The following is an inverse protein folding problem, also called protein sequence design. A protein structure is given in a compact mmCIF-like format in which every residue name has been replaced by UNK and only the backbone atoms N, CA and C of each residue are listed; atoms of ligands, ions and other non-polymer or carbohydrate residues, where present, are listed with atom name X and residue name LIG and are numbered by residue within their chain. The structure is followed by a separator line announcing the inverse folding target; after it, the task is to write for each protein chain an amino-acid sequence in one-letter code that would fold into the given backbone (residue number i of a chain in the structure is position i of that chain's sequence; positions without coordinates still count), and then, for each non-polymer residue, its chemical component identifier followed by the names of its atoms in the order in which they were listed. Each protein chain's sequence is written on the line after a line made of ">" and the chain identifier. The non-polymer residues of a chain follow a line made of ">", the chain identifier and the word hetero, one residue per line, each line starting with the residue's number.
data_IF_532418775151
#
_entry.id   IF_532418775151
#
_cell.length_a   1.000
_cell.length_b   1.000
_cell.length_c   1.000
_cell.angle_alpha   90.00
_cell.angle_beta   90.00
_cell.angle_gamma   90.00
#
_symmetry.space_group_name_H-M   'P 1'
#
loop_
_entity.id
_entity.type
_entity.pdbx_description
1 polymer ?
#
# COMPACT_ATOMS: atom_id res chain seq x y z
N UNK A 1 20.72 8.59 -0.68
CA UNK A 1 19.78 8.96 0.46
C UNK A 1 18.98 8.06 0.86
N UNK A 2 18.41 8.02 2.26
CA UNK A 2 17.14 7.11 2.58
C UNK A 2 16.15 7.14 1.84
N UNK A 3 15.03 6.30 2.25
CA UNK A 3 14.05 6.01 1.41
C UNK A 3 12.98 7.22 1.99
N UNK A 4 12.76 7.23 3.17
CA UNK A 4 12.28 8.62 3.86
C UNK A 4 12.21 9.60 2.89
N UNK A 5 14.12 10.15 2.91
CA UNK A 5 14.41 11.12 2.41
C UNK A 5 14.01 11.54 1.19
N UNK A 6 13.70 10.44 0.09
CA UNK A 6 13.06 10.38 -1.26
C UNK A 6 12.01 10.46 -1.40
N UNK A 7 10.77 10.14 -0.45
CA UNK A 7 9.71 10.21 -0.59
C UNK A 7 9.55 11.62 0.27
N UNK A 8 10.11 12.25 1.28
CA UNK A 8 9.93 13.42 1.55
C UNK A 8 10.58 14.73 0.30
N UNK A 9 11.33 13.82 -0.18
CA UNK A 9 11.32 15.50 -1.43
C UNK A 9 10.25 15.21 -2.64
N UNK A 10 9.32 14.38 -2.58
CA UNK A 10 8.06 13.84 -3.69
C UNK A 10 6.93 14.93 -2.96
N UNK A 11 6.96 15.07 -1.92
CA UNK A 11 5.23 15.09 -1.07
C UNK A 11 4.46 16.33 -2.05
N UNK A 12 5.09 17.88 -2.74
CA UNK A 12 4.36 18.62 -3.28
C UNK A 12 3.62 18.05 -4.47
N UNK A 13 3.68 16.83 -4.94
CA UNK A 13 3.38 16.39 -6.22
C UNK A 13 2.71 15.03 -6.01
N UNK A 14 3.06 14.28 -5.13
CA UNK A 14 2.83 12.59 -4.75
C UNK A 14 1.09 12.14 -5.37
N UNK A 15 0.00 13.16 -4.34
CA UNK A 15 -1.05 12.64 -4.89
C UNK A 15 -1.35 13.06 -6.42
N UNK A 16 -0.81 13.97 -7.32
CA UNK A 16 -1.22 13.95 -8.28
C UNK A 16 -0.44 12.73 -9.40
N UNK A 17 0.88 12.47 -9.02
CA UNK A 17 1.36 11.78 -9.86
C UNK A 17 1.29 10.35 -9.11
N UNK A 18 0.51 9.81 -8.11
CA UNK A 18 -0.04 8.33 -7.77
C UNK A 18 -1.57 7.98 -8.16
N UNK A 19 -2.59 9.39 -8.71
CA UNK A 19 -3.44 9.37 -9.57
C UNK A 19 -3.59 9.33 -11.22
N UNK A 20 -2.33 9.88 -11.01
CA UNK A 20 -2.26 9.96 -12.68
C UNK A 20 -1.59 8.26 -13.58
N UNK A 21 -0.35 8.42 -12.48
CA UNK A 21 0.92 7.12 -12.78
C UNK A 21 0.44 5.80 -12.38
N UNK A 22 -0.70 5.40 -12.14
CA UNK A 22 -1.21 4.13 -11.70
C UNK A 22 -2.11 3.82 -12.85
N UNK A 23 -1.76 3.18 -13.28
CA UNK A 23 -2.87 2.46 -14.28
C UNK A 23 -4.41 2.15 -14.18
N UNK A 24 -5.44 2.93 -14.25
CA UNK A 24 -7.02 2.86 -13.86
C UNK A 24 -6.86 2.83 -12.44
N UNK A 25 -6.14 3.86 -11.70
CA UNK A 25 -6.29 4.41 -10.36
C UNK A 25 -7.99 3.55 -9.35
N UNK A 26 -8.91 4.42 -10.14
CA UNK A 26 -10.19 3.99 -9.47
C UNK A 26 -10.38 2.58 -9.71
N UNK A 27 -10.05 2.15 -10.64
CA UNK A 27 -10.49 0.18 -10.56
C UNK A 27 -10.14 -0.28 -9.67
N UNK A 28 -8.23 0.07 -9.64
CA UNK A 28 -7.34 -0.54 -8.53
C UNK A 28 -7.77 0.25 -6.89
N UNK A 29 -8.06 0.90 -6.87
CA UNK A 29 -9.07 1.04 -5.34
C UNK A 29 -10.12 1.25 -5.28
N UNK A 30 -10.93 0.80 -6.26
CA UNK A 30 -12.78 0.17 -6.28
C UNK A 30 -12.46 -1.30 -5.96
N UNK A 31 -11.53 -2.14 -6.25
CA UNK A 31 -11.43 -3.43 -6.23
C UNK A 31 -10.75 -3.87 -4.77
N UNK A 32 -9.97 -3.17 -4.47
CA UNK A 32 -9.51 -2.95 -2.88
C UNK A 32 -10.79 -2.82 -2.30
N UNK A 33 -11.65 -2.15 -1.99
CA UNK A 33 -12.78 -1.60 -1.53
C UNK A 33 -14.10 -2.08 -1.97
N UNK A 34 -14.28 -2.77 -2.52
CA UNK A 34 -14.67 -4.14 -3.02
C UNK A 34 -14.69 -5.84 -1.93
N UNK A 35 -13.62 -6.00 -1.79
CA UNK A 35 -12.82 -6.95 -1.04
C UNK A 35 -13.57 -7.15 0.70
N UNK A 36 -14.01 -5.31 1.01
CA UNK A 36 -13.76 -5.23 2.37
C UNK A 36 -15.60 -5.42 2.72
N UNK A 37 -15.84 -6.58 3.63
CA UNK A 37 -17.43 -7.04 3.79
C UNK A 37 -18.49 -6.00 5.30
N UNK A 38 -17.73 -5.29 5.60
CA UNK A 38 -18.04 -4.65 6.71
C UNK A 38 -18.86 -3.85 6.45
N UNK A 39 -19.91 -3.66 7.09
CA UNK A 39 -20.77 -3.08 7.20
C UNK A 39 -20.41 -1.43 7.10
N UNK A 40 -21.62 -0.56 6.54
CA UNK A 40 -21.05 1.31 6.24
C UNK A 40 -20.42 1.95 7.91
N UNK A 41 -21.78 1.69 9.22
CA UNK A 41 -21.66 1.74 10.08
C UNK A 41 -20.28 1.33 11.08
N UNK A 42 -19.79 0.59 9.99
CA UNK A 42 -18.88 -0.27 11.43
C UNK A 42 -17.38 0.54 11.98
N UNK A 43 -17.43 0.08 13.28
CA UNK A 43 -16.59 1.25 13.61
C UNK A 43 -15.26 0.66 13.84
N UNK A 44 -14.63 0.46 12.42
CA UNK A 44 -13.44 -0.85 11.92
C UNK A 44 -12.22 -0.31 12.91
N UNK A 45 -10.93 -0.49 13.68
CA UNK A 45 -9.84 0.05 13.73
C UNK A 45 -9.05 -0.85 12.73
N UNK A 46 -8.16 0.49 12.02
CA UNK A 46 -7.01 0.24 10.87
C UNK A 46 -6.28 1.16 11.23
N UNK A 47 -5.08 -0.30 10.29
CA UNK A 47 -4.07 0.54 10.17
C UNK A 47 -3.31 0.02 8.67
N UNK A 48 -3.11 1.44 8.37
CA UNK A 48 -2.33 1.83 7.27
C UNK A 48 -1.05 1.47 7.46
N UNK A 49 -0.55 0.81 6.82
CA UNK A 49 1.15 0.58 6.61
C UNK A 49 1.79 1.18 5.34
N UNK A 50 3.06 2.03 5.59
CA UNK A 50 3.28 2.98 5.06
C UNK A 50 2.07 3.62 3.83
N UNK A 51 1.20 4.28 4.83
CA UNK A 51 0.35 5.55 4.75
C UNK A 51 0.54 6.87 4.17
N UNK A 52 1.92 6.97 3.63
CA UNK A 52 2.18 7.87 3.03
C UNK A 52 1.44 9.37 3.09
N UNK A 53 0.71 10.15 2.08
CA UNK A 53 -0.30 10.93 2.47
C UNK A 53 -1.64 10.26 2.91
N UNK A 54 -1.60 9.19 3.24
CA UNK A 54 -3.31 8.62 3.20
C UNK A 54 -4.06 8.48 2.46
N UNK A 55 -3.78 8.53 1.07
CA UNK A 55 -4.40 8.05 0.22
C UNK A 55 -5.57 6.47 0.16
N UNK A 56 -4.97 5.66 0.73
CA UNK A 56 -5.70 4.80 1.23
C UNK A 56 -6.88 4.52 2.22
N UNK A 57 -5.96 5.42 3.13
CA UNK A 57 -7.08 5.33 4.33
C UNK A 57 -8.08 6.66 3.68
N UNK A 58 -8.05 7.61 3.18
CA UNK A 58 -9.16 8.11 2.40
C UNK A 58 -10.14 7.51 1.79
N UNK A 59 -9.92 6.08 0.91
CA UNK A 59 -11.04 5.82 0.37
C UNK A 59 -11.64 4.77 1.10
N UNK A 60 -10.63 4.01 2.54
CA UNK A 60 -11.21 3.55 3.48
C UNK A 60 -12.27 4.22 4.81
N UNK A 61 -12.12 5.86 4.51
CA UNK A 61 -12.58 6.90 5.34
C UNK A 61 -14.08 7.07 4.84
N UNK A 62 -14.23 7.33 3.40
CA UNK A 62 -15.58 7.53 2.49
C UNK A 62 -16.38 6.26 2.24
N UNK A 63 -15.99 5.28 3.07
CA UNK A 63 -17.04 3.66 2.95
C UNK A 63 -17.44 3.32 4.67
N UNK A 64 -16.55 3.91 5.59
CA UNK A 64 -16.63 3.47 6.73
C UNK A 64 -16.44 4.88 7.99
N UNK A 65 -16.96 5.62 7.88
CA UNK A 65 -17.05 6.96 8.34
C UNK A 65 -16.89 7.04 9.92
N UNK A 66 -16.76 5.57 10.44
CA UNK A 66 -16.90 5.55 11.98
C UNK A 66 -15.40 4.74 12.12
N UNK A 67 -14.59 4.56 11.04
CA UNK A 67 -12.96 3.69 11.58
C UNK A 67 -12.48 4.73 12.18
N UNK A 68 -11.50 4.06 12.50
CA UNK A 68 -10.01 4.90 13.48
C UNK A 68 -9.05 4.38 12.81
N UNK A 69 -8.12 5.26 12.46
CA UNK A 69 -6.94 4.65 11.79
C UNK A 69 -5.67 5.33 12.46
N UNK A 70 -4.63 4.12 12.33
CA UNK A 70 -3.49 4.23 13.21
C UNK A 70 -2.40 4.24 11.64
N UNK A 71 -2.29 5.62 11.22
CA UNK A 71 -1.29 5.49 9.96
C UNK A 71 0.54 5.62 10.01
N UNK A 72 0.83 4.51 9.84
CA UNK A 72 2.42 4.25 9.93
C UNK A 72 3.17 4.57 8.47
N UNK A 73 4.37 5.59 9.23
CA UNK A 73 4.97 5.78 7.91
C UNK A 73 6.28 6.21 8.05
N UNK A 74 7.40 5.99 7.56
CA UNK A 74 9.10 6.57 7.78
C UNK A 74 8.98 8.10 7.37
N UNK A 75 8.40 8.20 6.18
CA UNK A 75 8.49 9.74 5.75
C UNK A 75 7.70 10.43 6.58
N UNK A 76 7.95 11.33 7.85
CA UNK A 76 7.76 12.39 8.44
C UNK A 76 6.46 13.33 7.32
N UNK A 77 6.77 13.99 6.58
CA UNK A 77 6.82 14.99 5.40
C UNK A 77 5.75 14.56 4.71
N UNK A 78 5.01 12.52 4.59
CA UNK A 78 3.75 12.70 3.95
C UNK A 78 2.72 12.46 5.18
N UNK A 79 3.47 12.06 6.10
CA UNK A 79 2.38 12.24 7.29
C UNK A 79 1.76 13.32 7.45
N UNK A 80 2.61 14.29 7.32
CA UNK A 80 2.03 15.68 7.70
C UNK A 80 1.21 16.36 6.58
N UNK A 81 1.18 15.65 4.99
CA UNK A 81 0.02 15.84 4.32
C UNK A 81 -1.21 15.23 4.82
N UNK A 82 -1.24 14.24 5.33
CA UNK A 82 -2.15 13.08 5.87
C UNK A 82 -2.56 13.73 7.28
N UNK A 83 -2.05 14.28 7.77
CA UNK A 83 -2.53 15.61 9.34
C UNK A 83 -3.24 16.40 8.47
N UNK A 84 -2.77 16.77 7.47
CA UNK A 84 -3.70 18.15 7.19
C UNK A 84 -4.44 17.60 6.29
N UNK A 85 -4.88 16.63 5.37
CA UNK A 85 -6.33 15.70 4.79
C UNK A 85 -7.58 15.73 5.96
N UNK A 86 -6.77 15.09 7.14
CA UNK A 86 -7.44 14.53 8.13
C UNK A 86 -7.96 15.38 9.33
N UNK A 87 -7.04 16.20 9.69
CA UNK A 87 -7.21 16.83 10.89
C UNK A 87 -6.01 16.54 11.73
N UNK A 88 -5.40 17.30 12.50
CA UNK A 88 -4.46 17.15 13.70
C UNK A 88 -5.38 17.08 15.21
N UNK A 89 -5.24 15.76 15.95
CA UNK A 89 -5.63 15.83 17.03
C UNK A 89 -6.85 15.32 16.89
N UNK A 90 -7.36 14.79 16.13
CA UNK A 90 -8.78 14.19 15.98
C UNK A 90 -8.37 12.76 16.57
N UNK A 91 -9.46 12.13 17.20
CA UNK A 91 -9.58 10.99 18.40
C UNK A 91 -9.51 9.89 16.98
N UNK A 92 -10.00 10.02 15.76
CA UNK A 92 -10.11 9.04 14.25
C UNK A 92 -8.82 8.68 14.11
N UNK A 93 -7.78 9.10 14.02
CA UNK A 93 -6.42 9.57 13.52
C UNK A 93 -5.12 9.58 14.31
N UNK A 94 -4.96 8.38 14.60
CA UNK A 94 -3.10 8.26 15.22
C UNK A 94 -1.84 8.33 13.75
N UNK A 95 -0.77 9.23 13.78
CA UNK A 95 0.07 9.41 13.06
C UNK A 95 1.26 8.77 13.49
N UNK A 96 2.28 8.11 13.38
CA UNK A 96 3.05 7.11 13.88
C UNK A 96 4.26 7.19 12.97
N UNK A 97 5.41 7.98 13.23
CA UNK A 97 6.59 7.71 12.26
C UNK A 97 7.41 6.54 12.52
N UNK A 98 7.39 5.75 11.99
CA UNK A 98 7.85 4.49 12.44
C UNK A 98 8.25 3.68 11.48
N UNK A 99 9.51 2.58 11.40
CA UNK A 99 9.52 1.67 10.39
C UNK A 99 8.42 0.41 10.62
N UNK A 100 7.35 -0.07 10.18
CA UNK A 100 6.45 -0.99 9.77
C UNK A 100 6.89 -2.35 10.24
N UNK A 101 8.12 -2.87 9.45
CA UNK A 101 9.09 -3.99 9.99
C UNK A 101 9.18 -4.31 11.45
N UNK A 102 9.01 -3.18 12.41
CA UNK A 102 8.85 -3.47 13.77
C UNK A 102 7.96 -3.71 14.55
N UNK A 103 6.49 -3.91 13.98
CA UNK A 103 5.27 -3.97 14.33
C UNK A 103 5.07 -5.17 15.12
N UNK A 104 4.81 -4.55 16.91
CA UNK A 104 4.86 -5.72 17.66
C UNK A 104 3.58 -5.64 18.05
N UNK A 105 2.91 -6.42 18.51
CA UNK A 105 1.29 -6.33 19.40
C UNK A 105 0.63 -7.52 19.42
N UNK A 106 -0.73 -7.70 20.22
CA UNK A 106 -2.05 -8.53 19.86
C UNK A 106 -2.84 -8.36 19.08
N UNK A 107 -3.95 -8.69 18.56
CA UNK A 107 -4.76 -8.86 17.95
C UNK A 107 -5.98 -7.88 18.35
N UNK A 108 -5.74 -6.39 17.20
CA UNK A 108 -6.26 -4.94 17.91
C UNK A 108 -6.74 -4.64 16.41
N UNK A 109 -6.38 -4.86 15.11
CA UNK A 109 -7.27 -4.46 13.86
C UNK A 109 -7.83 -5.26 13.71
N UNK A 110 -9.17 -4.57 12.86
CA UNK A 110 -10.30 -5.19 12.39
C UNK A 110 -9.64 -5.14 10.47
N UNK A 111 -9.17 -4.39 10.07
CA UNK A 111 -8.75 -4.12 8.80
C UNK A 111 -7.19 -3.72 8.77
N UNK A 112 -5.98 -4.23 7.96
CA UNK A 112 -4.69 -3.96 7.44
C UNK A 112 -4.77 -3.17 6.18
N UNK A 113 -4.39 -2.09 5.76
CA UNK A 113 -4.08 -1.74 4.52
C UNK A 113 -2.79 -1.44 4.20
N UNK A 114 -2.32 -1.82 3.37
CA UNK A 114 -1.03 -1.04 2.34
C UNK A 114 -0.90 -0.54 0.68
N UNK A 115 -0.68 0.11 0.66
CA UNK A 115 -0.04 0.89 -0.38
C UNK A 115 0.96 1.30 -1.06
N UNK A 116 1.59 0.76 -2.00
CA UNK A 116 2.47 1.28 -2.64
C UNK A 116 3.76 1.43 -2.10
N UNK A 117 4.17 0.10 -0.59
CA UNK A 117 5.29 0.40 0.14
C UNK A 117 5.61 -1.08 0.15
N UNK A 118 5.22 -1.98 0.85
CA UNK A 118 5.79 -3.32 0.87
C UNK A 118 7.23 -4.05 -0.15
N UNK A 119 6.12 -3.17 -1.47
CA UNK A 119 7.48 -3.50 -2.48
C UNK A 119 8.89 -3.39 -2.26
N UNK A 120 8.82 -2.23 -1.80
CA UNK A 120 10.55 -1.40 -0.60
C UNK A 120 10.94 -2.63 0.32
N UNK A 121 10.43 -3.55 0.90
CA UNK A 121 11.49 -4.50 1.32
C UNK A 121 12.11 -5.75 0.95
N UNK A 122 12.83 -6.47 1.15
CA UNK A 122 13.40 -7.37 0.90
C UNK A 122 12.09 -8.53 1.57
N UNK A 123 13.13 -9.53 0.54
CA UNK A 123 11.58 -10.40 0.17
C UNK A 123 11.49 -11.51 1.87
N UNK A 124 12.54 -11.62 2.48
CA UNK A 124 13.03 -11.87 3.78
C UNK A 124 11.81 -11.20 4.72
N UNK A 125 12.07 -9.90 5.00
CA UNK A 125 10.74 -9.14 5.44
C UNK A 125 9.87 -8.85 5.19
N UNK A 126 9.65 -8.72 3.86
CA UNK A 126 7.96 -9.41 3.62
C UNK A 126 7.06 -10.49 3.94
N UNK A 127 8.26 -11.56 3.68
CA UNK A 127 6.67 -12.55 4.68
C UNK A 127 7.29 -12.61 6.57
N UNK A 128 8.06 -11.66 6.93
CA UNK A 128 7.81 -11.49 8.41
C UNK A 128 6.97 -10.95 8.61
N UNK A 129 6.90 -9.55 8.24
CA UNK A 129 5.44 -8.60 7.77
C UNK A 129 4.58 -8.72 7.82
N UNK A 130 3.88 -10.07 6.79
CA UNK A 130 2.75 -10.92 6.88
C UNK A 130 2.55 -11.77 7.99
N UNK A 131 3.68 -12.16 8.72
CA UNK A 131 3.12 -12.56 9.80
C UNK A 131 2.56 -12.04 10.91
N UNK A 132 3.86 -10.94 11.00
CA UNK A 132 3.31 -9.80 11.63
C UNK A 132 1.76 -9.28 11.84
N UNK A 133 1.54 -8.82 10.34
CA UNK A 133 -0.07 -8.34 10.48
C UNK A 133 -1.08 -9.59 10.39
N UNK A 134 -0.50 -10.98 10.37
CA UNK A 134 -1.61 -11.84 10.47
C UNK A 134 -1.90 -12.05 12.65
N UNK A 135 -0.53 -11.66 13.05
CA UNK A 135 -0.63 -11.85 14.64
C UNK A 135 -1.65 -10.63 15.48
N UNK A 136 -1.51 -9.18 14.58
CA UNK A 136 -2.28 -8.25 15.04
C UNK A 136 -3.73 -7.85 14.22
N UNK A 137 -4.26 -9.08 13.48
CA UNK A 137 -5.31 -8.86 12.97
C UNK A 137 -6.20 -9.73 13.68
N UNK A 138 -7.60 -9.21 14.18
CA UNK A 138 -8.98 -9.66 15.20
C UNK A 138 -9.38 -10.97 14.08
N UNK A 139 -9.63 -11.68 14.90
CA UNK A 139 -10.46 -12.63 13.67
C UNK A 139 -11.87 -12.58 13.06
N UNK A 140 -11.44 -12.55 12.08
CA UNK A 140 -12.46 -12.01 10.77
C UNK A 140 -11.76 -10.57 10.07
N UNK A 141 -10.36 -10.66 10.87
CA UNK A 141 -10.14 -9.08 10.40
C UNK A 141 -9.28 -9.74 8.84
N UNK A 142 -8.90 -8.56 7.42
CA UNK A 142 -8.72 -8.96 6.22
C UNK A 142 -7.15 -7.47 6.12
N UNK A 143 -6.37 -8.24 5.60
CA UNK A 143 -5.69 -7.64 5.20
C UNK A 143 -5.90 -7.49 3.66
N UNK A 144 -5.41 -6.14 3.03
CA UNK A 144 -5.31 -5.07 1.44
C UNK A 144 -4.32 -4.98 1.35
N UNK A 145 -3.38 -5.09 0.50
CA UNK A 145 -2.26 -5.28 -0.16
C UNK A 145 -2.41 -4.46 -1.78
N UNK A 146 -2.66 -3.30 -2.13
CA UNK A 146 -2.55 -2.88 -3.27
C UNK A 146 -0.83 -2.27 -3.69
N UNK A 147 0.01 -3.20 -4.54
CA UNK A 147 1.50 -3.13 -4.43
C UNK A 147 1.87 -3.57 -5.46
N UNK A 148 2.90 -3.22 -6.64
CA UNK A 148 3.81 -3.62 -7.51
C UNK A 148 3.86 -5.18 -7.54
N UNK A 149 3.93 -5.77 -8.18
CA UNK A 149 4.68 -6.91 -9.00
C UNK A 149 5.36 -7.06 -9.55
N UNK A 150 6.51 -8.13 -9.41
CA UNK A 150 7.61 -8.50 -10.45
C UNK A 150 7.50 -9.36 -11.49
N UNK A 151 7.05 -9.03 -12.85
CA UNK A 151 7.01 -9.77 -13.87
C UNK A 151 7.92 -11.08 -13.75
N UNK A 152 7.32 -12.57 -13.72
CA UNK A 152 8.04 -13.62 -13.80
C UNK A 152 9.54 -13.82 -14.85
N UNK A 153 9.20 -13.57 -15.94
CA UNK A 153 10.29 -13.68 -17.18
C UNK A 153 11.21 -12.21 -17.23
N UNK A 154 12.00 -12.33 -18.18
CA UNK A 154 12.62 -11.09 -18.30
C UNK A 154 12.02 -10.26 -19.46
N UNK A 155 11.14 -11.10 -20.37
CA UNK A 155 10.11 -10.14 -21.05
C UNK A 155 8.90 -9.96 -20.56
N UNK A 156 8.72 -10.56 -19.43
CA UNK A 156 7.31 -9.87 -18.58
C UNK A 156 7.98 -8.42 -17.99
N UNK A 157 8.70 -8.50 -17.14
CA UNK A 157 9.46 -7.39 -16.51
C UNK A 157 9.43 -5.69 -17.30
N UNK A 158 10.57 -6.50 -18.82
CA UNK A 158 10.25 -5.62 -19.60
C UNK A 158 9.58 -4.81 -20.25
N UNK A 159 8.29 -5.84 -20.63
CA UNK A 159 6.85 -5.56 -20.79
C UNK A 159 6.33 -4.49 -20.09
N UNK A 160 5.77 -5.05 -18.24
CA UNK A 160 5.61 -3.90 -17.26
C UNK A 160 6.34 -3.02 -17.29
N UNK A 161 7.50 -2.56 -16.97
CA UNK A 161 8.09 -1.44 -17.34
C UNK A 161 7.62 -0.40 -18.42
N UNK A 162 7.54 -0.96 -19.57
CA UNK A 162 7.41 -0.34 -20.95
C UNK A 162 5.87 0.30 -20.36
N UNK A 163 4.91 -0.51 -20.43
CA UNK A 163 3.65 -0.47 -20.02
C UNK A 163 3.36 0.88 -18.73
N UNK A 164 4.64 0.95 -17.77
CA UNK A 164 4.09 1.75 -16.75
C UNK A 164 5.02 3.26 -17.47
N UNK A 165 6.35 3.55 -18.14
CA UNK A 165 6.57 4.62 -18.59
C UNK A 165 5.37 5.18 -19.85
N UNK A 166 5.25 4.58 -20.47
CA UNK A 166 4.19 4.64 -21.46
C UNK A 166 2.44 5.79 -20.47
N UNK A 167 2.10 4.94 -19.86
CA UNK A 167 1.50 5.45 -18.90
C UNK A 167 1.81 6.61 -18.47
N UNK A 168 2.82 6.97 -17.59
CA UNK A 168 3.23 8.12 -16.96
C UNK A 168 3.36 9.29 -18.13
N UNK A 169 3.80 9.13 -19.35
CA UNK A 169 4.42 9.74 -20.31
C UNK A 169 3.20 10.22 -20.81
N UNK A 170 2.03 9.35 -21.14
CA UNK A 170 0.73 9.47 -21.64
C UNK A 170 -0.20 10.66 -20.18
N UNK A 171 0.16 10.52 -19.31
CA UNK A 171 0.00 10.82 -18.06
C UNK A 171 0.15 12.42 -18.37
N UNK A 172 1.32 13.09 -19.37
CA UNK A 172 1.90 14.44 -19.45
C UNK A 172 2.75 14.49 -18.41
N UNK A 173 3.14 13.76 -17.74
CA UNK A 173 4.85 14.62 -16.85
C UNK A 173 5.93 14.39 -17.76
N UNK A 174 6.93 15.83 -17.18
CA UNK A 174 7.93 15.65 -18.11
C UNK A 174 8.92 14.37 -17.68
N UNK A 175 9.87 14.14 -18.71
CA UNK A 175 10.49 13.37 -19.07
C UNK A 175 11.87 13.54 -17.77
N UNK A 176 12.34 14.60 -17.19
CA UNK A 176 12.67 14.28 -15.68
C UNK A 176 12.04 13.85 -14.92
N UNK A 177 10.71 14.14 -14.50
CA UNK A 177 9.48 13.26 -13.56
C UNK A 177 9.81 11.73 -14.19
N UNK A 178 10.04 11.90 -14.94
CA UNK A 178 10.07 10.10 -15.57
C UNK A 178 11.44 9.25 -15.29
N UNK A 179 12.25 10.66 -15.66
CA UNK A 179 13.41 9.87 -14.80
C UNK A 179 14.03 9.28 -13.49
N UNK A 180 13.64 10.98 -12.50
CA UNK A 180 13.33 10.71 -11.41
C UNK A 180 12.83 9.74 -10.62
N UNK A 181 11.48 9.28 -11.22
CA UNK A 181 10.70 7.73 -10.81
C UNK A 181 11.72 7.09 -11.52
N UNK A 182 12.36 6.60 -12.32
CA UNK A 182 12.86 5.74 -12.70
C UNK A 182 14.21 5.25 -11.31
N UNK A 183 14.93 6.58 -11.76
CA UNK A 183 15.98 6.82 -10.40
C UNK A 183 15.41 5.76 -9.29
N UNK A 184 14.45 6.73 -8.52
CA UNK A 184 13.80 5.90 -7.36
C UNK A 184 13.58 4.76 -7.36
N UNK A 185 12.82 4.21 -8.29
CA UNK A 185 12.80 2.40 -8.69
C UNK A 185 13.86 1.70 -8.27
N UNK A 186 14.47 2.40 -9.28
CA UNK A 186 15.80 1.54 -9.44
C UNK A 186 16.89 1.49 -8.37
N UNK A 187 16.56 2.37 -7.10
CA UNK A 187 17.60 2.45 -5.95
C UNK A 187 16.73 2.08 -4.74
N UNK A 188 15.35 1.74 -4.54
CA UNK A 188 14.48 1.19 -3.66
C UNK A 188 13.61 0.33 -3.68
N UNK A 189 12.91 0.11 -5.08
CA UNK A 189 11.85 -0.73 -5.30
C UNK A 189 12.52 -2.64 -5.17
N UNK A 190 11.84 -3.23 -4.31
CA UNK A 190 12.21 -5.01 -4.47
C UNK A 190 11.06 -6.03 -4.99
N UNK A 191 10.41 -5.76 -6.29
CA UNK A 191 9.07 -6.34 -6.20
C UNK A 191 9.50 -7.73 -6.15
N UNK A 192 8.52 -8.12 -5.79
CA UNK A 192 8.01 -10.01 -5.94
C UNK A 192 7.53 -10.56 -6.46
N UNK A 193 7.39 -11.57 -6.75
CA UNK A 193 6.64 -12.63 -7.95
C UNK A 193 5.21 -12.70 -7.24
N UNK A 194 3.87 -12.33 -7.73
CA UNK A 194 2.46 -12.18 -7.18
C UNK A 194 2.67 -13.95 -6.25
N UNK A 195 2.59 -14.57 -6.82
CA UNK A 195 2.66 -16.23 -6.64
C UNK A 195 3.00 -16.33 -4.95
N UNK A 196 4.32 -16.28 -5.43
CA UNK A 196 5.08 -16.08 -4.00
C UNK A 196 4.62 -15.19 -2.96
N UNK A 197 4.02 -14.05 -2.67
CA UNK A 197 3.13 -13.07 -2.07
C UNK A 197 2.33 -13.61 -1.63
N UNK A 198 1.57 -14.20 -2.25
CA UNK A 198 -0.10 -15.36 -1.95
C UNK A 198 0.68 -16.42 -1.36
N UNK A 199 1.64 -17.40 -1.96
CA UNK A 199 2.07 -18.35 -0.89
C UNK A 199 2.62 -17.75 0.63
N UNK A 200 3.31 -16.80 0.48
CA UNK A 200 3.72 -16.02 2.11
C UNK A 200 2.48 -16.02 2.71
N UNK A 201 1.85 -15.21 2.29
CA UNK A 201 0.45 -14.83 2.99
C UNK A 201 -0.48 -16.48 3.65
N UNK A 202 -0.47 -17.52 2.81
CA UNK A 202 -1.05 -18.63 3.30
C UNK A 202 -0.37 -19.44 4.24
N UNK A 203 1.26 -19.05 4.32
CA UNK A 203 2.10 -19.84 5.04
C UNK A 203 2.33 -18.72 6.61
N UNK A 204 1.92 -17.63 6.61
CA UNK A 204 1.23 -17.09 8.00
C UNK A 204 0.05 -17.14 8.39
N UNK A 205 -0.72 -17.60 7.52
CA UNK A 205 -1.89 -18.66 8.14
C UNK A 205 -3.71 -17.70 7.59
N UNK A 206 -3.22 -16.69 6.71
CA UNK A 206 -4.19 -15.98 6.51
C UNK A 206 -4.98 -17.51 5.21
N UNK A 207 -6.68 -17.51 5.23
CA UNK A 207 -7.45 -17.77 3.60
C UNK A 207 -7.73 -16.93 3.16
N UNK A 208 -8.37 -17.62 2.79
CA UNK A 208 -9.41 -16.95 0.99
C UNK A 208 -7.97 -15.85 0.37
N UNK A 209 -6.99 -16.45 0.40
CA UNK A 209 -6.14 -15.41 -0.18
C UNK A 209 -6.41 -15.30 -1.70
N UNK A 210 -6.23 -14.56 -2.59
CA UNK A 210 -6.32 -14.15 -3.92
C UNK A 210 -5.80 -12.86 -4.40
N UNK A 211 -5.51 -12.49 -5.73
CA UNK A 211 -5.22 -11.64 -6.28
C UNK A 211 -6.52 -11.07 -7.44
N UNK A 212 -7.60 -10.07 -7.19
CA UNK A 212 -8.65 -9.47 -7.47
C UNK A 212 -8.74 -8.88 -8.44
N UNK A 213 -7.70 -8.15 -8.98
CA UNK A 213 -6.96 -6.76 -9.62
C UNK A 213 -5.70 -6.97 -10.13
N UNK A 214 -4.98 -7.29 -11.01
CA UNK A 214 -3.85 -7.29 -11.79
C UNK A 214 -3.48 -6.26 -12.78
N UNK A 215 -3.05 -5.14 -12.66
CA UNK A 215 -2.82 -4.39 -14.22
C UNK A 215 -0.79 -4.50 -14.47
N UNK A 216 -0.90 -5.28 -15.12
CA UNK A 216 0.83 -5.32 -15.43
C UNK A 216 1.55 -5.40 -14.42
N UNK A 217 1.73 -4.75 -13.48
CA UNK A 217 2.98 -4.33 -12.67
C UNK A 217 2.15 -3.67 -11.31
N UNK A 218 1.20 -3.43 -11.57
CA UNK A 218 0.34 -3.71 -10.41
C UNK A 218 -0.71 -4.41 -9.72
N UNK A 219 -1.12 -4.75 -8.56
CA UNK A 219 -2.38 -5.56 -8.38
C UNK A 219 -3.03 -5.22 -6.81
N UNK A 220 -3.59 -5.88 -6.76
CA UNK A 220 -4.80 -5.70 -5.63
C UNK A 220 -4.63 -7.34 -5.07
N UNK A 221 -4.30 -7.67 -4.11
CA UNK A 221 -4.10 -9.06 -3.22
C UNK A 221 -4.46 -9.25 -1.89
N UNK A 222 -4.95 -9.94 -1.23
CA UNK A 222 -5.06 -9.98 0.07
C UNK A 222 -5.78 -11.35 1.08
N UNK A 223 -6.15 -11.82 1.79
CA UNK A 223 -6.07 -12.60 2.78
C UNK A 223 -6.81 -11.98 4.12
N UNK A 224 -7.75 -13.38 4.69
CA UNK A 224 -8.22 -12.84 5.58
C UNK A 224 -7.84 -13.84 7.25
N UNK A 225 -8.02 -13.44 8.13
CA UNK A 225 -7.89 -14.27 9.62
C UNK A 225 -9.17 -14.90 10.03
N UNK A 226 -9.36 -16.18 9.69
CA UNK A 226 -10.50 -16.66 10.84
C UNK A 226 -10.39 -17.30 11.60
#
# INVERSE_FOLDING_TARGET
>A
MTIDAAFNATVAYYDDWMTKALPNYSDLFGSAMALLPFKPEAALEVLDLGAGTGLFSKHVLGKYPHARFVLVDLADKMLDVARQRFGDGSDQFQYVVADYRTLEGQAEYDLVISSLSIHHLEDADKQALFGSIYSILRKGGIFVNVDQIRGETAYLRELYWNQNIEQVRGAGFSEERIQESIDRRTAYDKEALLDEQLQWLKNSGFQNVDCVYKNFFVGVFFGMKE
#
